data_IF_240262893572
#
_entry.id   IF_240262893572
#
_cell.length_a   1.000
_cell.length_b   1.000
_cell.length_c   1.000
_cell.angle_alpha   90.00
_cell.angle_beta   90.00
_cell.angle_gamma   90.00
#
_symmetry.space_group_name_H-M   'P 1'
#
loop_
_entity.id
_entity.type
_entity.pdbx_description
1 polymer ?
#
# COMPACT_ATOMS: atom_id res chain seq x y z
N UNK A 1 10.03 5.87 5.84
CA UNK A 1 8.88 5.59 5.53
C UNK A 1 8.35 7.02 5.97
N UNK A 2 8.69 8.35 6.58
CA UNK A 2 7.91 9.47 6.34
C UNK A 2 7.80 10.22 4.83
N UNK A 3 9.13 10.05 4.39
CA UNK A 3 9.02 10.45 2.86
C UNK A 3 8.32 9.84 1.98
N UNK A 4 8.17 8.45 1.91
CA UNK A 4 7.25 7.93 1.04
C UNK A 4 6.06 8.24 1.58
N UNK A 5 5.58 8.13 2.72
CA UNK A 5 3.77 8.61 3.25
C UNK A 5 3.51 10.32 2.68
N UNK A 6 4.58 11.19 2.72
CA UNK A 6 4.35 12.14 2.71
C UNK A 6 4.35 12.43 1.05
N UNK A 7 5.25 11.38 0.36
CA UNK A 7 5.15 11.27 -1.38
C UNK A 7 4.10 10.92 -1.90
N UNK A 8 3.04 10.12 -1.30
CA UNK A 8 1.48 9.03 -1.23
C UNK A 8 0.64 10.52 -1.23
N UNK A 9 0.72 10.78 -0.25
CA UNK A 9 -0.03 11.95 0.30
C UNK A 9 -0.54 12.99 -0.50
N UNK A 10 1.45 13.59 -1.31
CA UNK A 10 1.44 14.91 -1.83
C UNK A 10 0.70 14.38 -3.40
N UNK A 11 1.13 13.39 -3.81
CA UNK A 11 1.32 12.58 -5.27
C UNK A 11 -0.65 12.49 -5.69
N UNK A 12 -1.35 11.91 -4.64
CA UNK A 12 -2.56 11.47 -4.72
C UNK A 12 -4.16 12.09 -5.31
N UNK A 13 -3.59 13.32 -5.30
CA UNK A 13 -4.75 14.37 -5.50
C UNK A 13 -4.54 14.12 -7.73
N UNK A 14 -3.49 14.32 -7.82
CA UNK A 14 -2.90 13.93 -9.64
C UNK A 14 -3.16 12.43 -9.70
N UNK A 15 -3.22 11.63 -9.27
CA UNK A 15 -3.32 10.39 -9.63
C UNK A 15 -4.49 9.80 -10.23
N UNK A 16 -4.04 9.71 -11.79
CA UNK A 16 -5.48 9.58 -13.12
C UNK A 16 -6.07 10.29 -13.17
N UNK A 17 -6.63 10.03 -14.18
CA UNK A 17 -7.43 10.89 -15.30
C UNK A 17 -6.59 12.27 -15.86
N UNK A 18 -7.41 13.50 -15.50
CA UNK A 18 -7.76 15.01 -16.35
C UNK A 18 -6.47 15.34 -15.38
N UNK A 19 -5.97 15.14 -14.17
CA UNK A 19 -5.84 15.99 -13.09
C UNK A 19 -4.12 15.76 -13.35
N UNK A 20 -3.32 14.58 -14.05
CA UNK A 20 -2.03 14.85 -14.00
C UNK A 20 -1.38 16.38 -14.55
N UNK A 21 0.01 16.19 -14.02
CA UNK A 21 0.60 17.28 -14.02
C UNK A 21 2.03 17.02 -14.49
N UNK A 22 2.86 17.99 -15.78
CA UNK A 22 4.19 17.50 -16.00
C UNK A 22 4.81 18.64 -15.44
N UNK A 23 4.55 19.17 -14.19
CA UNK A 23 5.34 20.33 -13.44
C UNK A 23 5.74 20.04 -12.41
N UNK A 24 6.93 20.15 -11.90
CA UNK A 24 7.06 20.75 -10.24
C UNK A 24 6.63 21.94 -9.25
N UNK A 25 5.75 22.62 -10.38
CA UNK A 25 5.17 24.18 -9.98
C UNK A 25 3.92 23.56 -9.35
N UNK A 26 3.52 23.15 -7.96
CA UNK A 26 2.01 22.27 -7.43
C UNK A 26 1.97 22.53 -5.73
N UNK A 27 0.85 22.75 -4.90
CA UNK A 27 0.91 22.45 -3.67
C UNK A 27 1.01 21.28 -2.86
N UNK A 28 2.18 21.43 -2.35
CA UNK A 28 2.60 19.94 -1.34
C UNK A 28 1.33 19.79 -0.84
N UNK A 29 0.33 20.13 -0.10
CA UNK A 29 -1.06 19.87 0.47
C UNK A 29 -2.06 20.54 -0.32
N UNK A 30 -3.11 19.71 -0.23
CA UNK A 30 -4.71 20.47 -1.08
C UNK A 30 -5.79 19.40 -0.24
N UNK A 31 -7.27 20.08 -0.36
CA UNK A 31 -8.11 19.53 0.15
C UNK A 31 -8.16 18.07 -0.05
N UNK A 32 -7.42 17.63 -1.08
CA UNK A 32 -7.70 16.53 -1.95
C UNK A 32 -6.84 15.27 -1.69
N UNK A 33 -5.56 15.75 -0.96
CA UNK A 33 -4.65 15.21 -0.45
C UNK A 33 -5.02 14.00 0.73
N UNK A 34 -4.31 12.80 0.46
CA UNK A 34 -5.29 11.92 1.23
C UNK A 34 -3.89 10.93 0.96
N UNK A 35 -3.98 10.10 2.12
CA UNK A 35 -2.66 8.54 1.78
C UNK A 35 -3.57 7.41 1.13
N UNK A 36 -3.00 6.87 0.37
CA UNK A 36 -3.33 5.52 -0.30
C UNK A 36 -2.92 4.68 0.08
N UNK A 37 -3.27 3.32 -0.44
CA UNK A 37 -2.60 1.57 -0.14
C UNK A 37 -1.45 1.65 -0.28
N UNK A 38 -0.58 2.67 -0.86
CA UNK A 38 0.94 2.75 -0.37
C UNK A 38 1.18 2.98 0.95
N UNK A 39 0.69 3.54 1.46
CA UNK A 39 0.90 4.42 2.84
C UNK A 39 0.27 2.99 3.90
N UNK A 40 -0.84 2.46 3.60
CA UNK A 40 -1.38 1.42 4.03
C UNK A 40 -0.88 -0.01 4.29
N UNK A 41 0.06 -0.43 2.80
CA UNK A 41 0.45 -1.47 2.51
C UNK A 41 1.95 -1.23 3.06
N UNK A 42 2.79 0.16 3.13
CA UNK A 42 3.53 0.23 4.01
C UNK A 42 3.90 -0.06 5.56
N UNK A 43 3.24 0.51 6.56
CA UNK A 43 2.55 0.34 7.55
C UNK A 43 2.41 -1.19 7.67
N UNK A 44 1.61 -1.97 6.68
CA UNK A 44 1.31 -3.57 7.27
C UNK A 44 2.75 -3.91 7.14
N UNK A 45 3.24 -3.67 6.08
CA UNK A 45 4.98 -5.13 5.81
C UNK A 45 5.76 -4.64 7.29
N UNK A 46 6.03 -2.90 7.95
CA UNK A 46 6.41 -2.75 8.88
C UNK A 46 5.76 -3.59 10.22
N UNK A 47 4.64 -3.57 10.26
CA UNK A 47 4.44 -4.41 11.69
C UNK A 47 4.77 -6.09 11.32
N UNK A 48 4.43 -6.36 9.90
CA UNK A 48 4.70 -7.77 9.89
C UNK A 48 6.06 -8.26 10.41
N UNK A 49 6.96 -7.38 9.87
CA UNK A 49 8.45 -7.57 10.11
C UNK A 49 9.18 -7.47 11.43
N UNK A 50 8.46 -6.22 12.15
CA UNK A 50 8.59 -6.08 13.82
C UNK A 50 7.66 -7.64 14.49
N UNK A 51 6.59 -7.86 13.93
CA UNK A 51 6.11 -8.92 14.42
C UNK A 51 6.86 -10.84 14.12
N UNK A 52 7.95 -10.61 13.43
CA UNK A 52 8.37 -11.33 12.89
C UNK A 52 10.16 -11.19 13.37
N UNK A 53 10.61 -10.62 14.30
CA UNK A 53 12.30 -10.86 14.18
C UNK A 53 12.95 -11.73 14.93
N UNK A 54 13.92 -12.19 14.05
CA UNK A 54 14.40 -13.36 14.66
C UNK A 54 14.11 -14.51 14.25
N UNK A 55 12.73 -15.10 13.47
CA UNK A 55 11.58 -15.84 12.99
C UNK A 55 12.43 -16.53 11.61
N UNK A 56 11.86 -17.97 11.61
CA UNK A 56 12.50 -18.13 10.01
C UNK A 56 11.46 -17.24 8.89
N UNK A 57 12.20 -17.47 7.65
CA UNK A 57 11.36 -16.63 6.64
C UNK A 57 10.08 -17.13 5.93
N UNK A 58 9.76 -18.30 6.58
CA UNK A 58 7.93 -18.87 6.36
C UNK A 58 7.65 -17.72 7.69
N UNK A 59 7.90 -18.04 8.62
CA UNK A 59 7.51 -17.16 9.86
C UNK A 59 7.04 -15.22 9.15
N UNK A 60 8.04 -14.81 8.94
CA UNK A 60 7.98 -13.59 8.10
C UNK A 60 7.33 -13.48 7.03
N UNK A 61 7.11 -14.40 5.86
CA UNK A 61 6.06 -14.60 5.16
C UNK A 61 4.53 -14.44 6.03
N UNK A 62 4.47 -15.13 6.93
CA UNK A 62 2.93 -15.67 7.12
C UNK A 62 2.62 -14.07 8.04
N UNK A 63 3.43 -13.34 8.67
CA UNK A 63 3.27 -12.37 9.40
C UNK A 63 3.19 -11.26 8.11
N UNK A 64 3.68 -10.75 7.76
CA UNK A 64 3.60 -10.16 6.27
C UNK A 64 2.50 -10.17 5.57
N UNK A 65 2.27 -11.86 5.02
CA UNK A 65 0.96 -11.26 4.73
C UNK A 65 -0.56 -11.20 5.54
N UNK A 66 -0.23 -11.80 6.67
CA UNK A 66 -1.46 -11.41 7.94
C UNK A 66 -1.74 -9.89 8.08
N UNK A 67 -0.36 -9.56 8.23
CA UNK A 67 -0.41 -7.83 8.48
C UNK A 67 -1.06 -7.14 7.39
N UNK A 68 -0.54 -7.54 5.73
CA UNK A 68 -1.63 -6.74 4.94
C UNK A 68 -2.71 -7.04 4.69
N UNK A 69 -3.51 -7.96 4.72
CA UNK A 69 -4.92 -8.43 5.01
C UNK A 69 -5.33 -7.92 5.86
N UNK A 70 -4.72 -7.24 7.47
CA UNK A 70 -5.43 -6.71 8.38
C UNK A 70 -5.55 -5.20 7.97
N UNK A 71 -4.50 -4.45 7.43
CA UNK A 71 -4.56 -3.67 7.57
C UNK A 71 -5.81 -3.05 5.97
N UNK A 72 -5.38 -4.16 4.81
CA UNK A 72 -6.58 -4.41 3.61
C UNK A 72 -8.12 -4.33 4.57
N UNK A 73 -8.53 -4.83 5.36
CA UNK A 73 -9.72 -4.99 5.83
C UNK A 73 -9.69 -3.33 6.26
N UNK A 74 -9.36 -3.20 7.46
CA UNK A 74 -9.28 -2.65 8.17
C UNK A 74 -9.12 -1.19 7.43
N UNK A 75 -9.10 -0.70 6.19
CA UNK A 75 -8.80 0.95 5.35
C UNK A 75 -9.24 0.00 3.72
N UNK A 76 -10.10 -0.26 3.70
CA UNK A 76 -10.91 -1.01 2.39
C UNK A 76 -11.15 -0.46 0.82
N UNK A 77 -11.12 0.85 1.17
CA UNK A 77 -11.38 2.10 0.17
C UNK A 77 -10.17 3.15 0.15
N UNK A 78 -8.72 2.39 0.40
CA UNK A 78 -7.43 3.22 0.31
C UNK A 78 -6.89 3.22 -0.98
N UNK A 79 -7.75 2.39 -2.26
CA UNK A 79 -7.43 2.81 -3.47
C UNK A 79 -6.43 1.55 -4.34
N UNK A 80 -6.60 0.33 -3.57
CA UNK A 80 -6.43 -1.09 -3.87
C UNK A 80 -6.67 -1.35 -5.57
N UNK A 81 -5.64 -1.75 -6.48
CA UNK A 81 -5.89 -1.97 -7.48
C UNK A 81 -6.79 -3.32 -7.62
N UNK A 82 -7.80 -3.56 -8.35
CA UNK A 82 -8.68 -4.46 -8.41
C UNK A 82 -8.50 -5.60 -7.72
N UNK A 83 -7.53 -6.34 -8.77
CA UNK A 83 -7.57 -7.52 -7.94
C UNK A 83 -6.74 -8.10 -6.65
N UNK A 84 -6.20 -6.85 -6.18
CA UNK A 84 -5.00 -6.96 -5.34
C UNK A 84 -6.24 -6.69 -3.94
N UNK A 85 -7.64 -5.88 -4.44
CA UNK A 85 -8.54 -5.65 -3.12
C UNK A 85 -9.33 -7.01 -3.07
N UNK A 86 -9.69 -7.70 -4.16
CA UNK A 86 -10.25 -9.07 -3.99
C UNK A 86 -9.35 -9.98 -3.12
N UNK A 87 -7.35 -10.10 -3.18
CA UNK A 87 -6.95 -10.99 -2.83
C UNK A 87 -7.10 -10.44 -1.28
N UNK A 88 -7.06 -9.05 -0.56
CA UNK A 88 -6.55 -8.27 0.53
C UNK A 88 -7.99 -9.57 1.68
N UNK A 89 -9.08 -9.49 0.95
CA UNK A 89 -10.93 -9.66 1.45
C UNK A 89 -10.71 -11.33 1.19
N UNK A 90 -9.76 -12.37 0.13
CA UNK A 90 -10.21 -13.22 0.45
C UNK A 90 -9.57 -14.27 1.60
N UNK A 91 -10.14 -15.34 2.11
CA UNK A 91 -9.92 -16.41 2.71
C UNK A 91 -8.81 -16.92 2.70
N UNK A 92 -8.04 -17.04 1.37
CA UNK A 92 -6.97 -17.86 1.43
C UNK A 92 -5.79 -16.87 0.64
N UNK A 93 -4.96 -16.53 1.37
CA UNK A 93 -3.78 -15.97 0.66
C UNK A 93 -2.83 -16.51 -0.50
N UNK A 94 -3.63 -16.91 -1.28
CA UNK A 94 -3.02 -17.46 -2.37
C UNK A 94 -2.23 -16.71 -3.66
N UNK A 95 -1.13 -16.95 -4.15
CA UNK A 95 -0.26 -16.05 -5.35
C UNK A 95 -1.35 -15.88 -6.13
N UNK A 96 -1.21 -14.43 -6.79
CA UNK A 96 -1.89 -14.74 -8.39
C UNK A 96 -1.08 -13.75 -9.31
N UNK A 97 -1.32 -14.07 -10.23
CA UNK A 97 -0.13 -13.74 -11.34
C UNK A 97 -0.29 -12.35 -11.30
N UNK A 98 0.02 -11.57 -10.46
CA UNK A 98 -0.16 -9.31 -10.53
C UNK A 98 1.35 -9.66 -11.23
N UNK A 99 0.87 -8.65 -12.34
CA UNK A 99 1.70 -7.58 -13.05
C UNK A 99 2.02 -6.19 -13.07
N UNK A 100 1.45 -5.49 -11.67
CA UNK A 100 0.90 -4.31 -11.35
C UNK A 100 2.31 -3.92 -10.47
N UNK A 101 2.43 -2.94 -10.36
CA UNK A 101 3.86 -2.17 -10.13
C UNK A 101 3.60 -2.20 -8.27
N UNK A 102 2.60 -2.80 -7.75
CA UNK A 102 1.80 -2.54 -6.16
C UNK A 102 3.48 -3.47 -5.46
N UNK A 103 3.50 -4.43 -5.55
CA UNK A 103 4.85 -4.94 -5.20
C UNK A 103 5.86 -4.26 -4.56
N UNK A 104 6.36 -3.41 -5.54
CA UNK A 104 7.46 -2.54 -5.93
C UNK A 104 7.47 -0.73 -5.02
N UNK A 105 5.98 -0.49 -5.01
CA UNK A 105 5.94 0.44 -3.87
C UNK A 105 5.77 0.56 -3.03
N UNK A 106 6.13 -0.51 -2.20
CA UNK A 106 5.95 -0.88 -0.63
C UNK A 106 7.26 -1.46 -0.32
N UNK A 107 8.26 -1.76 -0.99
CA UNK A 107 9.86 -2.37 -0.37
C UNK A 107 10.73 -1.67 0.45
#
# INVERSE_FOLDING_TARGET
MLGAIIGDIVGSPYEFGFNNIKTTDFPLFNEKSKFTDDTVMTIAICEGLLDSLGRSDDDVKKCVVSSMRKYGKMYPNAGYGGNFGIWLKSDEAKPYNSFGNGSAMRV
#
